data_IF_053919676861
#
_entry.id   IF_053919676861
#
_cell.length_a   1.000
_cell.length_b   1.000
_cell.length_c   1.000
_cell.angle_alpha   90.00
_cell.angle_beta   90.00
_cell.angle_gamma   90.00
#
_symmetry.space_group_name_H-M   'P 1'
#
loop_
_entity.id
_entity.type
_entity.pdbx_description
1 polymer ?
#
# COMPACT_ATOMS: atom_id res chain seq x y z
N UNK A 1 20.48 30.93 20.96
CA UNK A 1 19.64 32.08 20.84
C UNK A 1 19.90 33.01 20.10
N UNK A 2 21.13 33.49 19.96
CA UNK A 2 21.30 34.82 18.91
C UNK A 2 21.07 34.29 17.80
N UNK A 3 21.17 33.57 17.01
CA UNK A 3 20.62 33.60 15.64
C UNK A 3 19.12 33.13 15.16
N UNK A 4 18.09 32.74 16.40
CA UNK A 4 16.30 32.87 16.61
C UNK A 4 16.71 30.93 15.53
N UNK A 5 17.71 30.38 15.10
CA UNK A 5 17.53 29.52 14.32
C UNK A 5 16.99 28.15 14.88
N UNK A 6 16.22 27.58 14.83
CA UNK A 6 16.09 26.35 15.84
C UNK A 6 15.27 25.08 14.82
N UNK A 7 15.70 24.29 14.43
CA UNK A 7 15.52 23.56 13.70
C UNK A 7 16.11 21.86 13.70
N UNK A 8 15.29 20.80 13.41
CA UNK A 8 15.75 19.36 14.15
C UNK A 8 16.74 19.08 13.26
N UNK A 9 16.61 19.50 11.68
CA UNK A 9 17.75 19.56 10.66
C UNK A 9 19.07 19.92 11.17
N UNK A 10 19.07 21.21 12.17
CA UNK A 10 20.47 21.46 12.65
C UNK A 10 21.35 20.48 13.71
N UNK A 11 20.29 19.71 14.33
CA UNK A 11 20.93 18.70 15.43
C UNK A 11 20.69 17.33 15.33
N UNK A 12 21.00 17.13 13.81
CA UNK A 12 20.83 15.57 13.61
C UNK A 12 21.90 15.01 13.80
N UNK A 13 23.41 15.21 13.25
CA UNK A 13 24.43 14.94 14.07
C UNK A 13 24.74 14.98 15.52
N UNK A 14 23.59 14.92 16.16
CA UNK A 14 23.68 14.84 17.88
C UNK A 14 23.37 13.58 18.05
N UNK A 15 24.15 13.16 19.43
CA UNK A 15 23.62 11.74 19.27
C UNK A 15 22.17 11.69 20.44
N UNK A 16 21.41 10.58 20.37
CA UNK A 16 20.11 10.68 21.09
C UNK A 16 20.11 11.70 22.20
N UNK A 17 19.39 12.18 23.03
CA UNK A 17 18.60 12.56 23.91
C UNK A 17 18.58 11.61 25.03
N UNK A 18 17.52 11.08 24.87
CA UNK A 18 16.76 10.14 25.92
C UNK A 18 17.24 8.54 25.13
N UNK A 19 17.57 7.38 26.06
CA UNK A 19 17.86 6.25 25.70
C UNK A 19 16.84 5.77 26.46
N UNK A 20 15.99 4.78 26.71
CA UNK A 20 15.35 3.96 27.69
C UNK A 20 15.18 2.36 27.10
N UNK A 21 14.95 1.61 27.69
CA UNK A 21 15.14 -0.16 27.38
C UNK A 21 13.45 -0.57 27.36
N UNK A 22 13.29 -1.20 26.64
CA UNK A 22 11.85 -1.60 25.94
C UNK A 22 11.52 -2.61 27.53
N UNK A 23 12.43 -3.65 28.14
CA UNK A 23 12.03 -4.05 29.40
C UNK A 23 12.07 -3.22 30.85
N UNK A 24 12.63 -2.21 30.39
CA UNK A 24 12.43 -0.87 31.43
C UNK A 24 10.74 -0.56 31.52
N UNK A 25 10.37 -0.11 30.25
CA UNK A 25 9.20 0.66 29.74
C UNK A 25 7.82 -0.83 29.20
N UNK A 26 8.21 -1.36 29.41
CA UNK A 26 6.57 -2.85 28.96
C UNK A 26 7.17 -3.77 30.12
N UNK A 27 5.09 -4.15 30.55
CA UNK A 27 5.27 -5.07 31.88
C UNK A 27 5.61 -6.43 31.01
N UNK A 28 5.70 -7.00 32.25
CA UNK A 28 6.14 -8.78 31.73
C UNK A 28 5.15 -9.23 31.05
N UNK A 29 3.89 -9.47 31.04
CA UNK A 29 2.75 -10.08 30.87
C UNK A 29 3.06 -10.05 29.09
N UNK A 30 3.35 -8.40 28.84
CA UNK A 30 2.73 -8.19 27.18
C UNK A 30 4.33 -8.69 26.76
N UNK A 31 5.47 -8.32 26.97
CA UNK A 31 6.89 -9.54 26.36
C UNK A 31 6.38 -10.62 26.16
N UNK A 32 5.59 -11.50 27.30
CA UNK A 32 5.41 -12.95 26.97
C UNK A 32 4.75 -13.14 26.20
N UNK A 33 3.64 -12.44 25.76
CA UNK A 33 2.17 -12.18 25.04
C UNK A 33 2.80 -12.60 23.49
N UNK A 34 4.02 -11.99 23.18
CA UNK A 34 4.37 -12.42 21.62
C UNK A 34 4.28 -11.03 21.21
N UNK A 35 4.33 -9.46 21.85
CA UNK A 35 4.00 -8.50 20.81
C UNK A 35 5.60 -8.36 19.88
N UNK A 36 5.17 -7.66 19.13
CA UNK A 36 6.75 -6.90 17.74
C UNK A 36 6.27 -5.52 18.24
N UNK A 37 6.70 -4.92 18.73
CA UNK A 37 7.44 -3.53 18.51
C UNK A 37 7.66 -3.03 17.34
N UNK A 38 6.97 -2.16 16.38
CA UNK A 38 6.93 -1.70 15.17
C UNK A 38 7.80 -0.40 15.13
N UNK A 39 7.54 0.54 16.03
CA UNK A 39 7.73 1.89 16.10
C UNK A 39 7.41 3.06 16.79
N UNK A 40 7.69 4.17 16.60
CA UNK A 40 6.83 5.62 16.98
C UNK A 40 5.96 5.92 16.10
N UNK A 41 5.02 6.43 15.88
CA UNK A 41 3.92 7.32 15.28
C UNK A 41 4.40 8.55 15.39
N UNK A 42 4.42 9.17 14.04
CA UNK A 42 4.80 10.24 13.25
C UNK A 42 4.69 11.47 14.90
N UNK A 43 3.69 11.64 15.78
CA UNK A 43 3.67 12.62 16.33
C UNK A 43 4.37 11.47 17.64
N UNK A 44 5.04 10.49 17.99
CA UNK A 44 5.81 10.19 18.77
C UNK A 44 4.95 10.18 20.06
N UNK A 45 3.48 10.04 20.29
CA UNK A 45 2.90 9.66 21.62
C UNK A 45 1.75 8.66 21.80
N UNK A 46 2.70 7.70 20.41
CA UNK A 46 2.69 6.64 20.54
C UNK A 46 3.61 5.49 20.07
N UNK A 47 3.46 4.33 20.45
CA UNK A 47 4.77 2.99 20.19
C UNK A 47 3.47 2.22 19.65
N UNK A 48 3.71 1.81 18.52
CA UNK A 48 3.04 0.66 17.90
C UNK A 48 3.51 -0.93 18.30
N UNK A 49 2.80 -1.97 18.23
CA UNK A 49 3.19 -3.11 18.43
C UNK A 49 2.11 -4.01 17.47
N UNK A 50 2.36 -5.12 17.15
CA UNK A 50 1.35 -6.16 16.57
C UNK A 50 1.48 -7.53 17.50
N UNK A 51 0.68 -8.94 17.32
CA UNK A 51 0.71 -10.11 17.56
C UNK A 51 0.25 -10.58 16.55
N UNK A 52 1.27 -12.15 16.11
CA UNK A 52 0.61 -13.02 15.37
C UNK A 52 0.49 -14.12 16.46
N UNK A 53 -0.64 -14.35 16.62
CA UNK A 53 -1.14 -16.13 17.19
C UNK A 53 -1.78 -16.82 16.11
N UNK A 54 -1.55 -18.07 16.46
CA UNK A 54 -1.71 -19.10 16.19
C UNK A 54 -2.41 -19.97 17.01
N UNK A 55 -3.66 -20.49 16.61
CA UNK A 55 -4.33 -21.52 17.44
C UNK A 55 -3.04 -22.85 18.00
N UNK A 56 -3.56 -23.67 18.56
CA UNK A 56 -2.44 -24.74 18.92
C UNK A 56 -2.88 -25.91 18.11
N UNK A 57 -3.83 -25.37 17.28
CA UNK A 57 -4.07 -27.01 16.79
C UNK A 57 -3.54 -27.19 15.57
N UNK A 58 -3.82 -27.85 14.10
CA UNK A 58 -2.76 -28.43 13.17
C UNK A 58 -3.76 -27.18 12.30
N UNK A 59 -4.92 -26.78 12.47
CA UNK A 59 -5.45 -26.17 11.09
C UNK A 59 -5.91 -24.70 11.55
N UNK A 60 -4.83 -24.07 12.44
CA UNK A 60 -5.00 -22.99 12.98
C UNK A 60 -4.60 -22.10 12.28
N UNK A 61 -5.91 -21.06 11.90
CA UNK A 61 -5.51 -19.78 11.13
C UNK A 61 -4.94 -18.85 11.93
N UNK A 62 -3.93 -17.85 11.57
CA UNK A 62 -3.57 -16.90 12.04
C UNK A 62 -4.00 -15.49 12.49
N UNK A 63 -3.83 -14.76 13.32
CA UNK A 63 -5.26 -13.54 14.14
C UNK A 63 -3.90 -12.59 14.54
N UNK A 64 -4.43 -11.57 13.70
CA UNK A 64 -3.87 -10.55 13.99
C UNK A 64 -3.99 -8.85 14.66
N UNK A 65 -3.58 -8.85 15.70
CA UNK A 65 -3.75 -7.78 16.51
C UNK A 65 -2.63 -6.18 16.30
N UNK A 66 -3.72 -5.52 16.28
CA UNK A 66 -2.08 -4.20 16.32
C UNK A 66 -3.00 -3.11 17.35
N UNK A 67 -1.89 -2.95 17.89
CA UNK A 67 -1.91 -2.26 19.13
C UNK A 67 -1.35 -0.69 19.04
N UNK A 68 -1.88 0.03 20.37
CA UNK A 68 -1.29 1.55 20.36
C UNK A 68 -0.95 1.70 21.88
N UNK A 69 0.18 1.76 22.43
CA UNK A 69 0.64 2.34 23.35
C UNK A 69 1.25 3.80 23.81
N UNK A 70 0.46 4.69 24.73
CA UNK A 70 1.22 5.50 24.93
C UNK A 70 2.41 5.41 25.44
N UNK A 71 3.53 6.49 24.82
CA UNK A 71 4.43 6.50 25.69
C UNK A 71 4.88 7.56 26.24
N UNK A 72 5.22 7.46 27.63
CA UNK A 72 5.43 8.56 28.08
C UNK A 72 7.30 8.35 29.10
N UNK A 73 8.32 8.35 28.15
CA UNK A 73 9.63 8.19 28.69
C UNK A 73 9.85 6.88 29.19
N UNK A 74 10.20 7.35 30.63
CA UNK A 74 10.28 6.51 31.58
C UNK A 74 9.24 5.65 32.39
N UNK A 75 7.76 5.81 32.32
CA UNK A 75 6.74 5.59 32.36
C UNK A 75 6.81 4.38 31.72
N UNK A 76 5.70 3.17 32.20
CA UNK A 76 5.35 1.86 31.69
C UNK A 76 4.45 2.63 30.42
N UNK A 77 5.03 1.79 29.54
CA UNK A 77 3.94 1.94 28.31
C UNK A 77 2.11 1.54 28.65
N UNK A 78 1.62 2.49 28.13
CA UNK A 78 0.00 2.21 28.66
C UNK A 78 -1.06 1.79 27.60
N UNK A 79 -1.26 0.62 27.15
CA UNK A 79 -2.13 0.36 26.10
C UNK A 79 -3.58 1.21 26.20
N UNK A 80 -3.43 1.84 24.53
CA UNK A 80 -4.42 2.88 24.53
C UNK A 80 -5.88 2.28 23.29
N UNK A 81 -5.18 1.21 22.63
CA UNK A 81 -6.03 0.98 21.41
C UNK A 81 -5.33 -0.59 21.05
N UNK A 82 -6.46 -1.54 20.70
CA UNK A 82 -6.25 -2.90 20.78
C UNK A 82 -7.48 -3.11 19.25
N UNK A 83 -6.72 -3.56 18.26
CA UNK A 83 -7.47 -3.72 16.96
C UNK A 83 -7.38 -5.09 15.80
N UNK A 84 -7.97 -5.91 16.15
CA UNK A 84 -8.30 -7.29 14.72
C UNK A 84 -8.11 -6.95 13.53
N UNK A 85 -6.77 -7.22 12.83
CA UNK A 85 -6.09 -6.91 11.38
C UNK A 85 -7.20 -8.09 10.45
N UNK A 86 -7.44 -7.42 9.39
CA UNK A 86 -8.06 -8.13 8.28
C UNK A 86 -9.07 -9.16 8.77
N UNK A 87 -10.33 -8.67 9.45
CA UNK A 87 -11.33 -9.28 10.09
C UNK A 87 -11.73 -10.25 9.26
N UNK A 88 -12.49 -11.49 9.12
CA UNK A 88 -12.92 -12.49 8.84
C UNK A 88 -12.44 -13.17 7.84
N UNK A 89 -11.33 -12.65 7.86
CA UNK A 89 -9.93 -13.73 6.92
C UNK A 89 -9.50 -14.86 7.61
N UNK A 90 -9.47 -16.11 7.05
CA UNK A 90 -8.53 -17.27 6.87
C UNK A 90 -7.05 -17.50 6.90
N UNK A 91 -6.47 -16.99 7.28
CA UNK A 91 -4.72 -16.84 7.13
C UNK A 91 -3.75 -17.84 7.46
N UNK A 92 -3.53 -18.48 5.86
CA UNK A 92 -3.48 -19.87 6.61
C UNK A 92 -1.10 -19.41 7.00
N UNK A 93 -0.73 -18.34 6.80
CA UNK A 93 0.57 -18.47 6.44
C UNK A 93 1.34 -17.52 7.17
N UNK A 94 2.11 -17.02 7.87
CA UNK A 94 2.71 -15.92 8.38
C UNK A 94 2.49 -14.50 7.28
N UNK A 95 2.62 -13.48 7.98
CA UNK A 95 2.47 -12.58 7.17
C UNK A 95 3.36 -11.40 7.40
N UNK A 96 4.17 -10.86 6.39
CA UNK A 96 4.98 -10.13 6.41
C UNK A 96 4.21 -8.58 6.63
N UNK A 97 4.18 -7.87 7.86
CA UNK A 97 3.34 -6.87 7.93
C UNK A 97 4.27 -5.68 7.91
N UNK A 98 3.28 -4.12 7.78
CA UNK A 98 3.83 -3.26 7.32
C UNK A 98 2.69 -1.95 7.86
N UNK A 99 3.02 -1.26 8.60
CA UNK A 99 2.21 -0.07 9.00
C UNK A 99 2.75 1.26 8.42
N UNK A 100 2.24 1.93 7.67
CA UNK A 100 2.29 3.59 7.44
C UNK A 100 1.35 4.39 7.76
N UNK A 101 1.88 5.54 7.97
CA UNK A 101 0.82 7.00 8.03
C UNK A 101 0.96 8.17 7.08
N UNK A 102 -0.13 8.27 6.56
CA UNK A 102 -0.46 9.15 5.48
C UNK A 102 0.86 10.54 5.78
N UNK A 103 1.14 11.44 4.76
CA UNK A 103 1.62 12.66 5.30
C UNK A 103 1.06 13.73 6.38
N UNK A 104 -0.19 13.87 5.46
CA UNK A 104 -0.71 15.05 6.00
C UNK A 104 -2.39 14.72 6.85
N UNK A 105 -2.13 13.16 7.03
CA UNK A 105 -3.58 12.53 8.03
C UNK A 105 -3.05 11.76 9.02
N UNK A 106 -3.25 12.16 10.52
CA UNK A 106 -3.16 11.29 11.36
C UNK A 106 -4.04 11.02 12.05
N UNK A 107 -5.30 10.59 11.65
CA UNK A 107 -6.63 10.12 11.70
C UNK A 107 -6.80 8.64 11.42
N UNK A 108 -5.86 8.01 10.39
CA UNK A 108 -6.01 6.56 10.51
C UNK A 108 -4.54 6.30 9.81
N UNK A 109 -4.10 5.19 10.56
CA UNK A 109 -3.05 4.30 9.46
C UNK A 109 -3.22 3.08 9.02
N UNK A 110 -2.55 2.81 7.97
CA UNK A 110 -2.96 1.83 6.90
C UNK A 110 -1.80 0.17 7.11
N UNK A 111 -2.22 -0.61 6.91
CA UNK A 111 -1.60 -1.68 7.28
C UNK A 111 -1.38 -2.81 6.09
N UNK A 112 -0.28 -3.30 5.36
CA UNK A 112 -0.43 -3.89 4.38
C UNK A 112 0.15 -5.51 5.40
N UNK A 113 -0.02 -6.58 5.28
CA UNK A 113 0.42 -7.93 5.12
C UNK A 113 0.01 -8.42 3.70
N UNK A 114 1.46 -9.39 3.60
CA UNK A 114 1.77 -10.16 1.92
C UNK A 114 2.10 -11.27 2.78
N UNK A 115 2.28 -12.82 2.35
CA UNK A 115 2.64 -13.68 2.37
C UNK A 115 3.99 -14.30 1.53
N UNK A 116 4.84 -14.83 1.66
CA UNK A 116 6.22 -15.35 0.53
C UNK A 116 4.93 -15.63 -0.37
N UNK A 117 4.19 -16.75 -0.55
CA UNK A 117 3.16 -17.38 -1.27
C UNK A 117 2.08 -17.77 -0.67
N UNK A 118 0.91 -17.57 -2.04
CA UNK A 118 0.00 -18.16 -1.45
C UNK A 118 -0.17 -19.50 -0.64
N UNK A 119 -1.76 -19.64 -0.30
CA UNK A 119 -2.15 -21.33 0.14
C UNK A 119 -3.32 -21.36 -0.53
N UNK A 120 -3.19 -22.58 -1.68
CA UNK A 120 -4.61 -23.12 -1.81
C UNK A 120 -4.97 -23.73 -1.45
N UNK A 121 -6.28 -23.38 -1.69
CA UNK A 121 -7.74 -24.34 -1.28
C UNK A 121 -7.48 -26.27 -1.41
N UNK A 122 -6.60 -26.12 -2.09
CA UNK A 122 -6.27 -27.94 -2.12
C UNK A 122 -5.67 -28.75 -0.61
N UNK A 123 -6.22 -29.23 0.17
CA UNK A 123 -5.63 -29.94 0.76
C UNK A 123 -5.02 -31.10 0.36
N UNK A 124 -3.93 -31.74 0.70
CA UNK A 124 -3.24 -33.15 0.33
C UNK A 124 -2.28 -33.11 1.06
N UNK A 125 -2.69 -34.31 1.79
CA UNK A 125 -2.15 -34.77 3.02
C UNK A 125 -1.55 -33.87 3.98
N UNK A 126 -2.53 -33.35 4.78
CA UNK A 126 -2.25 -32.43 6.11
C UNK A 126 -0.85 -31.30 5.50
N UNK A 127 -0.68 -31.15 4.78
CA UNK A 127 -0.02 -29.79 3.97
C UNK A 127 -0.60 -29.12 2.66
N UNK A 128 -0.69 -27.67 3.56
CA UNK A 128 -1.61 -26.86 2.17
C UNK A 128 0.00 -26.45 1.40
N UNK A 129 -0.26 -27.05 -0.07
CA UNK A 129 0.58 -26.77 -0.62
C UNK A 129 1.11 -25.55 -1.41
N UNK A 130 1.67 -24.44 -1.02
CA UNK A 130 1.62 -23.18 -1.20
C UNK A 130 1.75 -22.67 -3.03
N UNK A 131 0.87 -21.86 -3.49
CA UNK A 131 0.64 -21.67 -4.34
C UNK A 131 2.31 -21.05 -5.24
N UNK A 132 2.30 -21.13 -5.68
CA UNK A 132 3.96 -20.60 -6.41
C UNK A 132 3.51 -19.51 -7.18
N UNK A 133 2.54 -19.25 -7.68
CA UNK A 133 2.08 -18.48 -8.84
C UNK A 133 1.45 -17.05 -8.50
N UNK A 134 0.81 -17.62 -6.82
CA UNK A 134 -0.16 -16.13 -6.49
C UNK A 134 0.43 -15.83 -5.25
N UNK A 135 -0.44 -14.92 -4.87
CA UNK A 135 0.48 -14.04 -3.60
C UNK A 135 -0.83 -13.80 -3.43
N UNK A 136 -1.28 -13.76 -1.90
CA UNK A 136 -2.16 -12.62 -0.89
C UNK A 136 -2.06 -11.56 -0.47
N UNK A 137 -2.81 -10.53 -0.98
CA UNK A 137 -2.07 -8.96 0.12
C UNK A 137 -3.45 -8.78 0.69
N UNK A 138 -3.54 -8.49 2.06
CA UNK A 138 -4.12 -8.09 2.60
C UNK A 138 -4.04 -6.48 3.08
N UNK A 139 -5.12 -5.64 3.10
CA UNK A 139 -4.99 -4.64 3.66
C UNK A 139 -6.12 -3.78 4.60
N UNK A 140 -5.53 -2.74 5.39
CA UNK A 140 -6.49 -2.42 6.46
C UNK A 140 -6.31 -1.25 7.16
N UNK A 141 -7.26 -0.29 6.27
CA UNK A 141 -7.52 1.03 7.13
C UNK A 141 -7.50 0.81 8.45
N UNK A 142 -7.03 1.72 9.34
CA UNK A 142 -7.54 1.80 11.15
C UNK A 142 -7.51 3.19 11.61
N UNK A 143 -8.68 3.32 11.91
CA UNK A 143 -8.66 5.06 13.03
C UNK A 143 -7.64 4.94 13.43
N UNK A 144 -6.96 5.88 14.18
CA UNK A 144 -5.80 6.54 15.21
C UNK A 144 -6.79 6.62 16.61
N UNK A 145 -6.46 6.21 18.10
CA UNK A 145 -6.64 7.37 18.93
C UNK A 145 -7.00 8.44 18.53
N UNK A 146 -8.16 9.30 19.45
CA UNK A 146 -8.43 10.66 19.19
C UNK A 146 -7.55 10.77 20.10
N UNK A 147 -6.91 12.47 19.56
CA UNK A 147 -5.74 12.83 20.25
C UNK A 147 -6.29 13.38 21.92
N UNK A 148 -7.87 14.22 21.80
CA UNK A 148 -8.89 14.64 22.64
C UNK A 148 -9.95 14.15 22.44
N UNK A 149 -11.05 13.99 23.47
CA UNK A 149 -12.87 13.87 22.77
C UNK A 149 -12.87 15.57 21.64
N UNK A 150 -12.57 15.13 20.38
CA UNK A 150 -13.32 15.98 19.69
C UNK A 150 -14.63 15.93 19.07
N UNK A 151 -15.12 17.21 18.45
CA UNK A 151 -16.36 17.63 17.74
C UNK A 151 -16.09 16.70 16.15
N UNK A 152 -17.51 16.72 15.93
CA UNK A 152 -17.27 16.31 14.07
C UNK A 152 -16.29 17.00 13.12
N UNK A 153 -15.57 16.93 12.02
CA UNK A 153 -15.27 17.90 11.15
C UNK A 153 -16.07 17.95 9.72
N UNK A 154 -16.04 19.10 9.61
CA UNK A 154 -16.97 19.62 8.63
C UNK A 154 -16.90 19.43 6.90
N UNK A 155 -17.59 18.98 6.05
CA UNK A 155 -18.11 18.28 4.88
C UNK A 155 -16.89 19.51 3.92
N UNK A 156 -16.44 18.53 2.84
CA UNK A 156 -15.93 18.91 1.42
C UNK A 156 -16.81 18.61 0.87
N UNK A 157 -16.91 20.28 -0.62
CA UNK A 157 -17.69 19.76 -1.72
C UNK A 157 -17.50 18.83 -2.47
N UNK A 158 -18.61 18.23 -3.19
CA UNK A 158 -18.37 17.11 -4.47
C UNK A 158 -18.00 17.99 -5.44
N UNK A 159 -16.76 17.10 -6.45
CA UNK A 159 -16.32 18.12 -7.41
C UNK A 159 -17.73 17.38 -8.57
N UNK A 160 -17.55 18.14 -9.86
CA UNK A 160 -18.61 17.63 -10.63
C UNK A 160 -18.50 16.78 -11.71
N UNK A 161 -19.62 15.69 -11.87
CA UNK A 161 -18.91 14.78 -12.95
C UNK A 161 -19.55 14.94 -14.07
N UNK A 162 -17.96 14.68 -15.10
CA UNK A 162 -18.02 14.97 -16.54
C UNK A 162 -18.19 13.37 -16.39
N UNK A 163 -18.36 13.35 -18.05
CA UNK A 163 -18.86 11.55 -19.06
C UNK A 163 -17.21 10.92 -18.52
N UNK A 164 -18.04 9.75 -18.29
CA UNK A 164 -16.98 8.54 -17.90
C UNK A 164 -16.34 8.24 -19.30
N UNK A 165 -14.93 8.01 -19.30
CA UNK A 165 -14.37 7.16 -20.21
C UNK A 165 -15.04 5.50 -19.87
N UNK A 166 -15.54 4.75 -20.75
CA UNK A 166 -15.25 3.23 -20.57
C UNK A 166 -13.95 2.62 -20.40
N UNK A 167 -12.72 2.72 -19.65
CA UNK A 167 -12.08 1.91 -19.57
C UNK A 167 -11.59 2.52 -18.03
N UNK A 168 -11.98 3.41 -17.34
CA UNK A 168 -11.97 3.76 -16.00
C UNK A 168 -13.36 3.15 -15.18
N UNK A 169 -13.15 2.25 -13.95
CA UNK A 169 -14.01 1.64 -13.27
C UNK A 169 -13.87 3.36 -11.91
N UNK A 170 -15.01 3.79 -11.20
CA UNK A 170 -15.55 4.47 -10.24
C UNK A 170 -16.71 3.99 -9.69
N UNK A 171 -16.26 4.25 -8.04
CA UNK A 171 -17.19 3.49 -7.40
C UNK A 171 -17.09 4.13 -6.05
N UNK A 172 -18.54 5.29 -5.56
CA UNK A 172 -18.63 5.87 -4.04
C UNK A 172 -19.28 4.95 -3.35
N UNK A 173 -18.83 4.46 -2.70
CA UNK A 173 -20.23 3.36 -1.36
C UNK A 173 -19.69 4.69 0.12
N UNK A 174 -20.65 4.82 0.76
CA UNK A 174 -21.14 5.49 2.21
C UNK A 174 -21.49 4.81 2.89
N UNK A 175 -20.70 4.92 3.96
CA UNK A 175 -21.67 3.59 5.17
C UNK A 175 -21.69 4.34 6.87
N UNK A 176 -22.50 4.25 7.12
CA UNK A 176 -23.09 4.82 9.33
C UNK A 176 -22.89 3.40 10.13
N UNK A 177 -22.41 4.31 11.07
CA UNK A 177 -22.25 3.45 12.45
C UNK A 177 -23.84 2.67 12.83
N UNK A 178 -24.73 2.69 12.43
CA UNK A 178 -25.47 1.95 12.67
C UNK A 178 -25.32 0.27 12.32
N UNK A 179 -26.01 -0.50 13.21
CA UNK A 179 -25.62 -1.82 12.96
C UNK A 179 -26.76 -2.22 12.13
N UNK A 180 -26.75 -3.12 10.95
CA UNK A 180 -27.40 -3.32 9.89
C UNK A 180 -26.70 -4.49 8.73
N UNK A 181 -27.43 -5.25 8.20
CA UNK A 181 -26.82 -6.54 7.59
C UNK A 181 -26.87 -5.80 5.89
N UNK A 182 -25.64 -6.43 5.56
CA UNK A 182 -24.75 -5.88 3.99
C UNK A 182 -26.16 -6.16 3.08
N UNK A 183 -26.58 -5.45 2.12
CA UNK A 183 -27.59 -5.09 0.72
C UNK A 183 -27.24 -6.33 0.33
N UNK A 184 -28.25 -7.26 -0.11
CA UNK A 184 -28.33 -8.09 -0.70
C UNK A 184 -28.44 -7.57 -2.39
N UNK A 185 -28.60 -6.15 -2.90
CA UNK A 185 -28.92 -5.66 -3.83
C UNK A 185 -27.65 -5.00 -4.04
N UNK A 186 -26.08 -4.76 -3.17
CA UNK A 186 -24.99 -4.01 -4.01
C UNK A 186 -24.83 -4.70 -4.99
N UNK A 187 -24.79 -3.98 -6.73
CA UNK A 187 -24.16 -4.16 -7.53
C UNK A 187 -23.06 -4.75 -7.76
N UNK A 188 -22.17 -5.79 -7.06
CA UNK A 188 -21.08 -6.42 -6.84
C UNK A 188 -20.53 -6.59 -8.10
N UNK A 189 -20.41 -6.47 -9.13
CA UNK A 189 -20.38 -6.27 -10.76
C UNK A 189 -19.32 -5.01 -10.86
N UNK A 190 -19.53 -3.92 -10.37
CA UNK A 190 -18.83 -2.63 -10.07
C UNK A 190 -17.63 -2.47 -9.57
N UNK A 191 -17.92 -3.37 -8.25
CA UNK A 191 -16.66 -3.31 -7.28
C UNK A 191 -15.30 -4.23 -7.65
N UNK A 192 -14.31 -2.87 -7.74
CA UNK A 192 -13.54 -3.61 -8.47
C UNK A 192 -12.41 -4.50 -7.46
N UNK A 193 -11.84 -4.46 -5.95
CA UNK A 193 -11.57 -4.70 -4.69
C UNK A 193 -12.80 -4.93 -3.94
N UNK A 194 -13.03 -6.07 -3.36
CA UNK A 194 -13.99 -6.52 -2.66
C UNK A 194 -13.65 -6.01 -1.16
N UNK A 195 -14.13 -5.43 0.08
CA UNK A 195 -14.06 -4.96 1.35
C UNK A 195 -14.86 -4.73 2.03
N UNK A 196 -14.87 -5.05 2.94
CA UNK A 196 -15.22 -4.75 4.69
C UNK A 196 -15.18 -3.36 5.48
N UNK A 197 -16.15 -2.93 5.79
CA UNK A 197 -16.08 -1.75 6.41
C UNK A 197 -16.56 -2.43 8.13
N UNK A 198 -16.10 -2.10 8.72
CA UNK A 198 -16.21 -2.42 10.50
C UNK A 198 -15.98 -1.28 11.40
N UNK A 199 -16.67 -1.48 12.25
CA UNK A 199 -16.30 -0.69 14.07
C UNK A 199 -14.90 -1.38 13.79
N UNK A 200 -14.65 -0.62 15.32
CA UNK A 200 -13.71 -0.84 16.81
C UNK A 200 -13.93 -2.66 17.03
N UNK A 201 -15.03 -2.92 16.97
CA UNK A 201 -15.08 -4.08 17.95
C UNK A 201 -15.79 -5.29 16.98
N UNK A 202 -15.34 -4.93 15.34
CA UNK A 202 -15.90 -5.73 14.22
C UNK A 202 -16.85 -5.91 13.82
N UNK A 203 -17.68 -4.67 14.25
CA UNK A 203 -19.29 -4.92 13.44
C UNK A 203 -19.16 -3.97 12.58
N UNK A 204 -20.03 -5.13 11.29
CA UNK A 204 -20.17 -4.15 10.03
C UNK A 204 -20.90 -3.07 9.88
N UNK A 205 -20.60 -1.70 9.26
CA UNK A 205 -20.99 -0.68 8.88
C UNK A 205 -22.01 -1.15 8.14
N UNK A 206 -23.27 -0.29 8.50
CA UNK A 206 -24.60 -0.13 7.48
C UNK A 206 -24.24 0.48 6.05
N UNK A 207 -24.04 -0.07 4.79
CA UNK A 207 -24.28 0.96 3.67
C UNK A 207 -25.70 1.86 3.53
N UNK A 208 -25.44 3.11 3.33
CA UNK A 208 -26.24 4.07 2.79
C UNK A 208 -26.90 4.24 1.69
N UNK A 209 -28.44 3.84 1.28
CA UNK A 209 -29.10 3.86 -0.27
C UNK A 209 -29.07 4.97 -0.26
N UNK A 210 -28.71 5.41 -1.54
CA UNK A 210 -28.51 7.28 -2.01
C UNK A 210 -29.44 7.98 -1.87
N UNK A 211 -29.22 9.55 -1.84
CA UNK A 211 -30.33 10.59 -1.93
C UNK A 211 -30.77 11.31 -0.18
N UNK A 212 -31.19 10.67 0.93
CA UNK A 212 -31.72 10.95 2.25
C UNK A 212 -29.67 11.74 2.60
N UNK A 213 -30.39 13.08 2.68
CA UNK A 213 -29.24 13.85 3.35
C UNK A 213 -29.03 13.16 4.58
N UNK A 214 -27.71 12.92 4.96
CA UNK A 214 -27.61 11.61 6.13
C UNK A 214 -27.05 12.93 7.21
N UNK A 215 -27.90 12.88 7.91
CA UNK A 215 -27.81 13.98 9.21
C UNK A 215 -27.46 13.40 10.50
N UNK A 216 -26.03 13.32 9.89
CA UNK A 216 -25.06 13.06 11.09
C UNK A 216 -23.53 12.71 9.98
N UNK A 217 -22.50 12.05 11.40
CA UNK A 217 -21.67 11.36 10.61
C UNK A 217 -21.38 10.39 9.44
N UNK A 218 -21.14 10.16 7.93
CA UNK A 218 -20.96 8.79 7.84
C UNK A 218 -19.44 8.78 6.82
N UNK A 219 -19.07 7.31 7.11
CA UNK A 219 -17.93 7.44 6.02
C UNK A 219 -17.86 7.38 4.35
N UNK A 220 -17.00 7.70 3.70
CA UNK A 220 -17.26 7.33 2.11
C UNK A 220 -15.66 6.48 2.13
N UNK A 221 -16.38 5.25 1.28
CA UNK A 221 -15.32 4.71 0.34
C UNK A 221 -15.38 5.08 -1.18
N UNK A 222 -14.24 5.37 -1.73
CA UNK A 222 -14.14 6.05 -2.98
C UNK A 222 -12.40 4.85 -3.93
N UNK A 223 -13.52 4.04 -4.92
CA UNK A 223 -12.16 3.27 -5.43
C UNK A 223 -12.43 3.53 -7.20
N UNK A 224 -11.55 4.62 -7.74
CA UNK A 224 -10.68 4.11 -9.38
C UNK A 224 -10.20 3.41 -9.41
N UNK A 225 -10.51 2.91 -10.53
CA UNK A 225 -9.60 1.42 -10.96
C UNK A 225 -9.28 2.30 -12.66
N UNK A 226 -8.04 1.59 -13.27
CA UNK A 226 -7.42 1.92 -14.36
C UNK A 226 -7.24 0.69 -14.22
N UNK A 227 -7.97 -0.19 -16.13
CA UNK A 227 -7.32 -0.89 -16.51
C UNK A 227 -5.89 -0.86 -17.36
N UNK A 228 -4.78 -1.66 -17.36
CA UNK A 228 -3.51 -1.66 -17.67
C UNK A 228 -3.83 -2.11 -19.41
N UNK A 229 -4.31 -3.10 -19.68
CA UNK A 229 -4.42 -3.94 -20.97
C UNK A 229 -5.05 -3.07 -21.84
N UNK A 230 -6.52 -1.80 -21.62
CA UNK A 230 -6.81 -0.92 -22.03
C UNK A 230 -5.78 0.57 -22.45
N UNK A 231 -4.97 0.46 -21.16
CA UNK A 231 -3.82 1.60 -21.51
C UNK A 231 -2.57 1.01 -22.51
N UNK A 232 -2.18 0.08 -22.45
CA UNK A 232 -1.42 -0.39 -23.45
C UNK A 232 -1.70 -0.81 -24.96
N UNK A 233 -3.11 -1.24 -25.22
CA UNK A 233 -3.29 -1.09 -26.26
C UNK A 233 -3.59 0.58 -26.51
N UNK A 234 -4.26 1.07 -26.05
CA UNK A 234 -4.42 2.92 -26.12
C UNK A 234 -3.03 3.35 -27.05
N UNK A 235 -2.04 3.32 -25.81
CA UNK A 235 -0.62 3.75 -26.53
C UNK A 235 -0.26 3.42 -27.32
N UNK A 236 -0.26 2.13 -27.58
CA UNK A 236 0.13 1.16 -29.34
C UNK A 236 -0.29 2.07 -30.04
N UNK A 237 -1.52 1.65 -30.35
CA UNK A 237 -2.36 2.17 -31.07
C UNK A 237 -2.10 3.55 -31.26
N UNK A 238 -2.25 4.45 -30.54
CA UNK A 238 -2.02 5.78 -31.02
C UNK A 238 -1.15 7.01 -30.67
N UNK A 239 0.72 6.27 -29.98
CA UNK A 239 1.24 6.54 -29.98
C UNK A 239 2.68 6.00 -29.86
N UNK A 240 2.72 4.43 -30.00
CA UNK A 240 3.78 4.15 -30.93
C UNK A 240 4.40 3.99 -32.39
N UNK A 241 5.68 4.44 -32.40
CA UNK A 241 6.25 4.37 -33.91
C UNK A 241 6.26 3.15 -34.44
N UNK A 242 6.31 2.22 -33.85
CA UNK A 242 6.23 0.57 -34.04
C UNK A 242 4.94 -0.58 -34.11
N UNK A 243 4.03 0.76 -33.94
CA UNK A 243 2.35 -0.03 -33.82
C UNK A 243 2.28 -1.03 -35.11
N UNK A 244 2.69 -0.18 -36.08
CA UNK A 244 2.30 -1.55 -37.41
C UNK A 244 3.07 -2.56 -37.42
N UNK A 245 4.11 -3.14 -36.74
CA UNK A 245 5.10 -3.77 -36.08
C UNK A 245 4.61 -5.00 -35.24
N UNK A 246 3.78 -4.05 -34.13
CA UNK A 246 2.67 -5.03 -33.17
C UNK A 246 1.96 -5.91 -33.15
N UNK A 247 2.21 -6.99 -32.68
CA UNK A 247 1.26 -8.42 -33.03
C UNK A 247 0.05 -8.66 -31.55
N UNK A 248 1.06 -8.26 -30.05
CA UNK A 248 0.63 -8.88 -29.21
C UNK A 248 1.81 -8.97 -27.67
N UNK A 249 0.96 -8.30 -26.77
CA UNK A 249 1.96 -8.59 -25.31
C UNK A 249 1.65 -9.73 -24.63
N UNK A 250 2.48 -10.24 -24.08
CA UNK A 250 2.46 -11.73 -23.05
C UNK A 250 2.40 -11.26 -21.61
N UNK A 251 3.19 -10.34 -21.48
CA UNK A 251 3.17 -10.36 -19.91
C UNK A 251 3.48 -8.47 -19.92
N UNK A 252 3.54 -8.35 -18.31
CA UNK A 252 3.70 -6.62 -17.96
C UNK A 252 3.81 -6.28 -16.47
N UNK A 253 4.30 -5.28 -16.19
CA UNK A 253 4.77 -4.96 -14.88
C UNK A 253 4.59 -3.77 -14.97
N UNK A 254 4.23 -3.09 -13.79
CA UNK A 254 3.64 -2.13 -13.36
C UNK A 254 4.32 -1.16 -12.48
N UNK A 255 5.24 -0.27 -12.41
CA UNK A 255 6.10 1.15 -11.71
C UNK A 255 5.19 1.77 -11.41
N UNK A 256 5.01 2.96 -10.60
CA UNK A 256 4.80 4.23 -9.67
C UNK A 256 6.27 4.98 -9.85
N UNK A 257 6.54 5.75 -10.94
CA UNK A 257 7.43 6.58 -10.33
C UNK A 257 7.45 7.65 -9.84
N UNK A 258 5.93 8.30 -10.14
CA UNK A 258 5.80 9.69 -9.43
C UNK A 258 4.25 9.78 -9.10
N UNK A 259 4.36 9.97 -7.43
CA UNK A 259 2.46 10.82 -7.30
C UNK A 259 2.63 12.08 -6.88
N UNK A 260 2.27 12.77 -7.80
CA UNK A 260 1.81 14.28 -7.41
C UNK A 260 0.43 14.42 -6.45
N UNK A 261 0.38 14.68 -5.34
CA UNK A 261 -1.24 15.33 -4.91
C UNK A 261 -1.54 16.64 -4.96
N UNK A 262 -0.88 17.23 -5.10
CA UNK A 262 -1.32 18.79 -5.31
C UNK A 262 -2.11 18.52 -6.97
N UNK A 263 -1.54 18.38 -7.75
CA UNK A 263 -2.21 17.79 -9.04
C UNK A 263 -3.08 16.28 -9.24
N UNK A 264 -3.08 15.83 -8.40
CA UNK A 264 -3.66 14.33 -8.36
C UNK A 264 -2.93 13.56 -9.83
N UNK A 265 -1.80 13.70 -9.83
CA UNK A 265 -1.21 12.58 -10.73
C UNK A 265 -0.77 11.91 -10.54
N UNK A 266 -0.57 10.76 -11.22
CA UNK A 266 0.41 9.46 -11.25
C UNK A 266 0.87 9.44 -11.86
N UNK A 267 2.28 9.10 -11.70
CA UNK A 267 3.04 8.25 -13.45
C UNK A 267 3.55 7.64 -13.14
N UNK A 268 3.38 6.16 -13.83
CA UNK A 268 3.67 4.94 -14.21
C UNK A 268 4.40 4.95 -14.85
N UNK A 269 5.63 3.55 -14.99
CA UNK A 269 5.95 3.30 -16.21
C UNK A 269 5.46 1.39 -16.43
N UNK A 270 5.02 1.54 -17.56
CA UNK A 270 4.92 0.14 -17.82
C UNK A 270 5.57 -1.07 -18.55
N UNK A 271 6.99 -1.62 -18.31
CA UNK A 271 7.47 -2.85 -18.76
C UNK A 271 6.93 -3.55 -19.85
N UNK A 272 6.95 -4.40 -20.93
CA UNK A 272 6.22 -4.55 -21.74
C UNK A 272 6.76 -5.98 -22.34
N UNK A 273 6.45 -7.30 -22.06
CA UNK A 273 6.91 -8.31 -23.02
C UNK A 273 6.02 -8.49 -24.42
N UNK A 274 6.75 -8.63 -25.73
CA UNK A 274 5.66 -8.44 -26.45
C UNK A 274 6.10 -9.25 -27.63
N UNK A 275 5.27 -9.39 -28.88
CA UNK A 275 5.49 -9.62 -29.82
C UNK A 275 5.50 -8.96 -31.18
N UNK A 276 6.42 -8.51 -31.79
CA UNK A 276 6.38 -7.70 -32.90
C UNK A 276 7.65 -8.08 -34.44
N UNK A 277 6.73 -8.08 -35.41
CA UNK A 277 8.04 -7.91 -36.52
C UNK A 277 8.94 -7.20 -36.78
N UNK A 278 10.13 -7.65 -37.25
CA UNK A 278 11.70 -6.59 -37.20
C UNK A 278 11.04 -5.57 -38.35
N UNK A 279 12.03 -4.76 -38.53
CA UNK A 279 11.85 -3.56 -39.27
C UNK A 279 12.30 -4.36 -40.52
N UNK A 280 11.43 -3.34 -41.22
CA UNK A 280 11.49 -3.74 -42.77
C UNK A 280 12.40 -3.58 -43.19
N UNK A 281 13.07 -2.78 -43.28
CA UNK A 281 14.84 -2.80 -43.15
C UNK A 281 16.20 -4.13 -42.94
N UNK A 282 15.45 -4.71 -41.67
CA UNK A 282 16.14 -6.13 -41.64
C UNK A 282 16.01 -7.17 -42.80
N UNK A 283 17.18 -7.29 -43.15
CA UNK A 283 17.10 -8.44 -44.23
C UNK A 283 17.47 -9.63 -43.45
N UNK A 284 16.11 -10.69 -43.87
CA UNK A 284 15.87 -11.94 -43.10
C UNK A 284 14.71 -12.46 -43.07
N UNK A 285 14.10 -13.61 -42.75
CA UNK A 285 12.74 -13.71 -42.31
C UNK A 285 11.83 -12.86 -41.30
N UNK A 286 10.54 -12.65 -42.14
CA UNK A 286 9.49 -11.90 -41.54
C UNK A 286 8.42 -12.59 -40.70
N UNK A 287 9.74 -13.32 -39.41
CA UNK A 287 8.95 -14.01 -38.50
C UNK A 287 8.63 -13.05 -36.85
N UNK A 288 7.73 -12.99 -36.06
CA UNK A 288 7.59 -12.10 -35.37
C UNK A 288 8.44 -12.11 -34.53
N UNK A 289 9.24 -11.43 -33.12
CA UNK A 289 10.47 -11.81 -32.40
C UNK A 289 9.68 -11.48 -31.00
N UNK A 290 10.00 -11.49 -30.22
CA UNK A 290 10.00 -11.33 -28.44
C UNK A 290 10.77 -9.89 -28.89
N UNK A 291 10.14 -8.99 -28.18
CA UNK A 291 10.77 -7.82 -27.60
C UNK A 291 10.23 -6.90 -26.25
N UNK A 292 11.14 -6.46 -25.53
CA UNK A 292 11.15 -6.05 -24.68
C UNK A 292 11.02 -4.03 -24.27
N UNK A 293 10.01 -3.55 -24.39
CA UNK A 293 9.98 -1.85 -23.82
C UNK A 293 9.19 -1.74 -23.38
N UNK A 294 9.33 0.09 -22.38
CA UNK A 294 8.70 0.37 -21.84
C UNK A 294 7.61 1.57 -22.01
N UNK A 295 6.70 1.76 -21.57
CA UNK A 295 5.69 2.85 -21.36
C UNK A 295 5.30 3.80 -20.64
N UNK A 296 5.26 4.84 -20.64
CA UNK A 296 5.32 6.11 -19.17
C UNK A 296 3.97 6.92 -19.95
N UNK A 297 2.98 6.56 -18.59
CA UNK A 297 1.46 7.58 -18.59
C UNK A 297 1.31 7.59 -17.40
N UNK A 298 1.12 8.99 -17.77
CA UNK A 298 0.63 10.02 -16.64
C UNK A 298 -1.19 9.75 -16.53
N UNK A 299 -1.78 9.35 -14.96
CA UNK A 299 -3.08 9.21 -14.80
C UNK A 299 -3.41 10.31 -14.05
N UNK A 300 -4.34 11.19 -14.22
CA UNK A 300 -5.15 12.05 -13.71
C UNK A 300 -6.21 11.68 -12.90
N UNK A 301 -6.32 11.84 -11.35
CA UNK A 301 -7.37 11.02 -10.47
C UNK A 301 -8.50 11.90 -10.19
N UNK A 302 -8.41 13.03 -10.67
CA UNK A 302 -9.30 13.44 -10.95
C UNK A 302 -10.76 13.75 -12.23
N UNK A 303 -9.84 13.48 -13.63
CA UNK A 303 -11.07 13.14 -14.27
C UNK A 303 -11.22 11.42 -15.04
N UNK A 304 -10.05 10.75 -14.25
CA UNK A 304 -9.85 8.87 -14.45
C UNK A 304 -9.04 9.25 -16.02
N UNK A 305 -9.16 10.55 -16.58
CA UNK A 305 -8.25 10.14 -17.90
C UNK A 305 -6.79 10.05 -17.52
N UNK A 306 -5.84 9.00 -18.53
CA UNK A 306 -3.84 8.74 -18.50
C UNK A 306 -4.09 9.95 -20.08
N UNK A 307 -2.69 10.32 -20.09
CA UNK A 307 -1.87 10.81 -21.19
C UNK A 307 -0.62 10.09 -21.37
N UNK A 308 0.07 10.03 -22.43
CA UNK A 308 1.07 9.38 -22.82
C UNK A 308 2.20 10.35 -22.58
N UNK A 309 3.12 9.83 -21.40
CA UNK A 309 4.39 10.78 -21.49
C UNK A 309 5.60 10.44 -21.78
N UNK A 310 5.66 8.83 -22.40
CA UNK A 310 7.00 8.43 -23.18
C UNK A 310 6.24 7.02 -23.97
N UNK A 311 7.11 6.61 -25.05
CA UNK A 311 7.12 4.85 -25.65
C UNK A 311 8.61 5.09 -25.30
N UNK A 312 8.81 3.89 -25.22
CA UNK A 312 10.19 3.25 -25.26
C UNK A 312 10.29 2.43 -26.77
N UNK A 313 11.53 2.17 -27.58
CA UNK A 313 11.93 1.69 -28.95
C UNK A 313 11.83 -0.03 -28.03
N UNK A 314 11.62 -0.78 -28.97
CA UNK A 314 11.63 -2.12 -29.22
C UNK A 314 12.81 -2.56 -28.99
N UNK A 315 13.12 -3.24 -28.04
CA UNK A 315 14.36 -4.15 -27.85
C UNK A 315 14.24 -5.75 -27.97
N UNK A 316 14.84 -6.37 -29.12
CA UNK A 316 15.17 -7.84 -28.99
C UNK A 316 15.31 -8.61 -27.97
N UNK A 317 14.77 -9.45 -27.61
CA UNK A 317 15.01 -10.30 -26.29
C UNK A 317 15.59 -11.86 -26.77
N UNK A 318 16.93 -11.64 -26.82
CA UNK A 318 17.60 -13.02 -26.98
C UNK A 318 18.11 -14.05 -26.14
N UNK A 319 17.70 -15.02 -26.16
CA UNK A 319 17.96 -16.33 -25.45
C UNK A 319 17.86 -15.97 -23.90
N UNK A 320 17.28 -14.96 -23.39
CA UNK A 320 17.10 -14.77 -21.67
C UNK A 320 15.73 -15.25 -21.11
N UNK A 321 15.64 -16.16 -19.73
CA UNK A 321 14.39 -17.09 -19.73
C UNK A 321 13.37 -15.67 -19.24
N UNK A 322 12.21 -15.83 -19.20
CA UNK A 322 11.18 -14.67 -19.13
C UNK A 322 11.60 -14.68 -17.45
N UNK A 323 11.57 -15.09 -16.38
CA UNK A 323 12.19 -15.24 -14.97
C UNK A 323 13.48 -14.56 -14.28
N UNK A 324 14.36 -14.80 -15.44
CA UNK A 324 15.71 -14.29 -14.79
C UNK A 324 16.41 -13.52 -15.66
N UNK A 325 16.03 -12.79 -16.86
CA UNK A 325 16.35 -11.99 -17.68
C UNK A 325 15.86 -10.82 -18.12
N UNK A 326 14.67 -10.96 -18.22
CA UNK A 326 13.43 -9.83 -18.89
C UNK A 326 13.43 -8.75 -17.59
N UNK A 327 12.70 -9.41 -17.34
CA UNK A 327 12.47 -8.27 -15.57
C UNK A 327 13.37 -7.80 -14.40
N UNK A 328 14.73 -8.79 -14.78
CA UNK A 328 15.58 -8.04 -14.00
C UNK A 328 16.56 -7.08 -15.03
N UNK A 329 16.40 -6.69 -16.05
CA UNK A 329 17.12 -6.32 -17.02
C UNK A 329 16.35 -4.95 -17.36
N UNK A 330 14.86 -5.19 -17.40
CA UNK A 330 14.28 -3.63 -16.52
C UNK A 330 14.11 -3.27 -15.02
N UNK A 331 14.00 -4.29 -13.97
CA UNK A 331 14.53 -3.76 -12.71
C UNK A 331 16.29 -3.15 -12.57
N UNK A 332 17.22 -3.10 -13.30
CA UNK A 332 18.41 -1.42 -13.10
C UNK A 332 18.33 -0.77 -13.87
N UNK A 333 16.90 -0.45 -14.98
CA UNK A 333 16.87 1.06 -15.76
C UNK A 333 16.83 2.16 -15.10
N UNK A 334 15.67 2.12 -13.82
CA UNK A 334 15.73 2.56 -12.67
C UNK A 334 16.52 3.74 -11.80
N UNK A 335 17.54 2.91 -11.77
CA UNK A 335 19.03 3.53 -11.12
C UNK A 335 19.17 5.01 -11.50
N UNK A 336 18.86 5.40 -12.99
CA UNK A 336 18.96 6.24 -13.92
C UNK A 336 18.01 7.56 -13.50
N UNK A 337 16.73 7.07 -12.76
CA UNK A 337 15.79 7.75 -12.04
C UNK A 337 15.62 8.50 -11.23
N UNK A 338 17.18 8.08 -10.11
CA UNK A 338 17.71 8.38 -8.87
C UNK A 338 18.21 9.92 -9.14
N UNK A 339 17.80 10.08 -10.29
CA UNK A 339 18.16 12.03 -10.40
C UNK A 339 17.19 12.82 -10.72
N UNK A 340 16.07 12.14 -10.13
CA UNK A 340 14.67 13.24 -10.11
C UNK A 340 14.41 13.23 -8.86
N UNK A 341 15.27 12.50 -8.05
CA UNK A 341 14.30 12.45 -5.87
C UNK A 341 15.13 13.75 -5.80
N UNK A 342 14.37 14.66 -5.88
CA UNK A 342 14.47 15.75 -4.94
C UNK A 342 14.16 15.82 -3.45
N UNK A 343 14.75 16.43 -2.60
CA UNK A 343 14.38 16.18 -1.02
C UNK A 343 13.48 16.77 -0.89
N UNK A 344 12.11 15.77 -0.31
CA UNK A 344 10.56 16.36 -0.42
C UNK A 344 11.20 18.19 0.86
N UNK A 345 10.36 19.28 0.07
CA UNK A 345 10.29 20.67 0.51
C UNK A 345 9.16 20.63 1.58
N UNK A 346 8.15 19.81 1.77
CA UNK A 346 7.04 19.83 2.65
C UNK A 346 7.00 18.28 3.25
N UNK A 347 7.30 18.09 5.07
CA UNK A 347 7.04 17.04 5.58
C UNK A 347 8.37 16.34 5.55
N UNK A 348 8.24 15.49 6.89
CA UNK A 348 8.86 14.34 6.83
C UNK A 348 8.12 13.49 5.92
N UNK A 349 9.20 12.13 5.42
CA UNK A 349 8.36 10.74 4.55
C UNK A 349 7.59 10.02 5.55
N UNK A 350 6.74 9.63 4.92
CA UNK A 350 5.44 8.73 5.42
C UNK A 350 6.64 7.80 6.65
N UNK A 351 6.52 7.63 7.70
CA UNK A 351 7.30 6.37 8.77
C UNK A 351 6.41 5.17 7.85
N UNK A 352 7.09 4.41 7.42
CA UNK A 352 7.08 3.02 7.58
C UNK A 352 7.48 2.44 8.69
N UNK A 353 7.10 2.17 9.10
CA UNK A 353 7.05 0.58 10.14
C UNK A 353 6.88 -1.04 9.77
N UNK A 354 8.16 -1.70 9.16
CA UNK A 354 8.14 -3.06 8.61
C UNK A 354 8.44 -3.54 10.41
N UNK A 355 7.96 -4.76 10.33
CA UNK A 355 7.67 -5.80 11.14
C UNK A 355 9.30 -6.34 10.49
N UNK A 356 10.48 -7.29 11.44
CA UNK A 356 10.93 -7.73 10.97
C UNK A 356 11.04 -8.90 10.19
N UNK A 357 11.76 -9.58 9.23
CA UNK A 357 11.50 -10.65 8.81
C UNK A 357 11.66 -11.86 9.99
N UNK A 358 10.99 -13.08 10.19
CA UNK A 358 11.64 -14.27 11.14
C UNK A 358 13.14 -14.76 10.85
N UNK A 359 13.08 -14.87 12.21
CA UNK A 359 15.06 -14.85 12.72
C UNK A 359 15.91 -13.37 13.06
N UNK A 360 14.82 -12.33 12.52
CA UNK A 360 15.77 -10.82 12.84
C UNK A 360 14.69 -10.39 13.70
N UNK A 361 15.43 -9.06 14.43
CA UNK A 361 14.91 -7.97 15.50
C UNK A 361 15.67 -7.03 14.83
N UNK A 362 14.68 -6.18 14.97
CA UNK A 362 14.78 -4.48 15.52
C UNK A 362 15.81 -4.37 16.39
N UNK A 363 17.01 -3.55 16.43
CA UNK A 363 17.88 -3.18 17.60
C UNK A 363 17.03 -2.06 18.58
N UNK A 364 16.97 -1.10 17.89
CA UNK A 364 15.97 0.43 18.00
C UNK A 364 15.08 0.89 17.50
N UNK A 365 14.11 1.43 18.19
CA UNK A 365 12.87 1.95 17.68
C UNK A 365 13.51 3.58 18.03
N UNK A 366 13.62 4.34 16.97
CA UNK A 366 14.20 5.61 16.99
C UNK A 366 12.94 7.03 16.57
N UNK A 367 12.95 7.79 17.45
CA UNK A 367 11.88 9.06 17.06
C UNK A 367 12.70 10.34 17.11
N UNK A 368 13.37 10.45 15.68
CA UNK A 368 14.46 10.93 15.31
C UNK A 368 14.26 12.70 15.58
N UNK A 369 12.91 13.21 15.84
CA UNK A 369 12.64 14.42 15.99
C UNK A 369 12.57 14.82 17.16
N UNK A 370 12.36 13.62 18.25
CA UNK A 370 12.50 14.09 19.51
C UNK A 370 13.87 13.53 19.96
N UNK A 371 14.34 13.15 19.47
CA UNK A 371 15.91 12.50 19.83
C UNK A 371 15.65 11.14 20.67
N UNK A 372 14.63 10.16 20.88
CA UNK A 372 14.45 9.67 21.67
C UNK A 372 14.61 8.04 21.39
N UNK A 373 15.13 7.39 21.78
CA UNK A 373 15.59 5.74 21.08
C UNK A 373 14.67 4.88 22.23
N UNK A 374 14.23 3.80 22.01
CA UNK A 374 13.82 2.78 22.77
C UNK A 374 14.96 1.34 22.48
N UNK A 375 15.63 1.20 23.00
CA UNK A 375 16.62 -0.06 22.79
C UNK A 375 15.87 -1.18 23.14
N UNK A 376 15.33 -2.35 22.09
CA UNK A 376 14.99 -3.65 22.06
C UNK A 376 15.46 -4.69 22.73
#
# INVERSE_FOLDING_TARGET
>A
QLSGQLSPRLFRKLPPRVCVTLKSIVDEEFLWAGHIFLGFSKCGRYVLSYTSSSGDDDFSFYLYHLYWWEFNVHSKLRLVRQVRLFQDEEIYSDLYLTVCEWPGDSDKVIVFGFNTRSAPGLQVNMMLMSDENHRDIYVSAVATPPPVPSSPPGEPHPPGTSPEPGYVNYTKLRYVLEPGEPPEDLEDDKISLPFVVTDLSGRSLRPLRDRATAQGQYLTVEQLTLDFEYVINEVIRNDAAWSRQFCSFSDYDIVILEVCPETNQVVINIGLLLLAFPSPDEEGQLRPRTYHTSLKVAWDLNSGTFATVGVGDLTEVKGQTSSQGGWRSSGPSWEGELRGVVPGFGGPAPPHHCGPPPGCSLKVLADNERYTWIVL
#
